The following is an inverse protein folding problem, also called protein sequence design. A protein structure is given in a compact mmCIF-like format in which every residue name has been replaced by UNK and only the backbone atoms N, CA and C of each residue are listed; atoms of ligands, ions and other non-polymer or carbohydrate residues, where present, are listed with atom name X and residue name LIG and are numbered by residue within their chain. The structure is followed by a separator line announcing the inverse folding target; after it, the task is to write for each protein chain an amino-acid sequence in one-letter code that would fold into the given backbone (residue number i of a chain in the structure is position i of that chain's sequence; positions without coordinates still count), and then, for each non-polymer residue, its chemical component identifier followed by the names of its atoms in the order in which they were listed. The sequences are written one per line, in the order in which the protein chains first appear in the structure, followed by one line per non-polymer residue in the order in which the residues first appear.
data_IF_244610073668
#
_entry.id   IF_244610073668
#
_cell.length_a   1.000
_cell.length_b   1.000
_cell.length_c   1.000
_cell.angle_alpha   90.00
_cell.angle_beta   90.00
_cell.angle_gamma   90.00
#
_symmetry.space_group_name_H-M   'P 1'
#
loop_
_entity.id
_entity.type
_entity.pdbx_description
1 polymer ?
#
# COMPACT_ATOMS: atom_id res chain seq x y z
N UNK A 1 8.75 -19.97 -23.15
CA UNK A 1 9.19 -19.09 -22.47
C UNK A 1 8.66 -18.25 -21.53
N UNK A 2 8.52 -18.21 -20.57
CA UNK A 2 7.52 -17.63 -19.24
C UNK A 2 8.09 -16.60 -19.37
N UNK A 3 7.45 -15.28 -19.59
CA UNK A 3 7.83 -13.68 -18.96
C UNK A 3 7.71 -13.62 -17.69
N UNK A 4 9.56 -13.73 -17.07
CA UNK A 4 9.70 -13.76 -15.71
C UNK A 4 9.12 -12.22 -15.53
N UNK A 5 8.12 -11.39 -14.95
CA UNK A 5 7.55 -10.03 -15.37
C UNK A 5 8.94 -9.09 -14.68
N UNK A 6 9.00 -7.70 -15.06
CA UNK A 6 9.88 -6.82 -14.60
C UNK A 6 9.69 -6.33 -13.11
N UNK A 7 10.83 -6.53 -12.30
CA UNK A 7 10.64 -6.09 -11.02
C UNK A 7 10.25 -4.48 -11.56
N UNK A 8 8.94 -4.10 -10.15
CA UNK A 8 8.93 -2.74 -9.85
C UNK A 8 8.77 -2.15 -8.65
N UNK A 9 8.98 -1.24 -8.13
CA UNK A 9 9.13 -0.90 -6.88
C UNK A 9 8.45 0.32 -6.68
N UNK A 10 7.19 -0.29 -6.08
CA UNK A 10 6.05 1.05 -5.91
C UNK A 10 6.49 2.54 -4.70
N UNK A 11 6.02 3.39 -4.94
CA UNK A 11 6.01 4.59 -3.63
C UNK A 11 5.79 3.81 -2.43
N UNK A 12 6.62 3.79 -1.08
CA UNK A 12 6.27 3.27 0.34
C UNK A 12 5.03 3.51 0.43
N UNK A 13 4.47 3.10 1.56
CA UNK A 13 3.31 2.89 2.13
C UNK A 13 3.42 3.81 3.44
N UNK A 14 2.90 4.88 3.69
CA UNK A 14 2.85 5.49 5.14
C UNK A 14 1.93 4.84 5.85
N UNK A 15 2.75 4.08 7.05
CA UNK A 15 1.46 3.55 8.48
C UNK A 15 0.49 4.36 9.15
N UNK A 16 1.76 5.47 9.86
CA UNK A 16 0.98 6.69 10.43
C UNK A 16 1.12 7.76 9.76
N UNK A 17 -0.12 8.36 10.10
CA UNK A 17 -0.48 9.98 9.85
C UNK A 17 0.97 10.76 10.50
N UNK A 18 1.16 12.17 9.93
CA UNK A 18 2.30 12.65 10.15
C UNK A 18 2.27 13.29 11.55
N UNK A 19 1.27 13.28 12.01
CA UNK A 19 0.87 13.52 13.59
C UNK A 19 -0.19 12.52 14.15
N UNK A 20 0.08 12.31 15.40
CA UNK A 20 -1.03 11.30 16.27
C UNK A 20 0.24 9.88 16.27
N UNK A 21 -0.87 8.86 17.03
CA UNK A 21 -0.34 7.69 16.56
C UNK A 21 -1.21 6.79 15.97
N UNK A 22 -2.49 7.44 15.25
CA UNK A 22 -3.49 6.91 13.91
C UNK A 22 -2.54 6.49 12.95
N UNK A 23 -3.59 5.18 12.22
CA UNK A 23 -2.73 5.51 10.55
C UNK A 23 -2.74 6.14 9.66
N UNK A 24 -2.19 6.77 8.71
CA UNK A 24 -2.25 7.08 7.59
C UNK A 24 -3.64 7.01 6.70
N UNK A 25 -4.30 7.37 6.39
CA UNK A 25 -5.74 7.39 5.09
C UNK A 25 -5.70 5.96 4.40
N UNK A 26 -4.64 6.05 3.37
CA UNK A 26 -4.59 4.64 2.72
C UNK A 26 -3.94 3.64 3.43
N UNK A 27 -3.96 3.36 4.82
CA UNK A 27 -3.34 2.69 5.66
C UNK A 27 -4.62 1.94 6.05
N UNK A 28 -5.69 2.97 6.45
CA UNK A 28 -6.99 2.75 6.99
C UNK A 28 -7.70 1.72 6.16
N UNK A 29 -7.40 2.21 4.94
CA UNK A 29 -8.61 1.66 3.80
C UNK A 29 -8.49 1.08 3.59
N UNK A 30 -6.79 0.11 3.33
CA UNK A 30 -6.21 -0.91 3.24
C UNK A 30 -6.45 -2.09 4.57
N UNK A 31 -6.57 -1.77 5.33
CA UNK A 31 -6.48 -2.24 6.90
C UNK A 31 -8.35 -2.71 6.91
N UNK A 32 -8.99 -2.19 6.56
CA UNK A 32 -10.42 -1.91 6.63
C UNK A 32 -11.00 -2.69 5.30
N UNK A 33 -10.09 -3.27 4.37
CA UNK A 33 -10.96 -4.02 3.23
C UNK A 33 -11.22 -3.23 2.00
N UNK A 34 -11.07 -1.88 2.31
CA UNK A 34 -11.77 -1.01 1.53
C UNK A 34 -11.09 -0.50 -0.07
N UNK A 35 -9.42 -0.98 0.16
CA UNK A 35 -8.38 -0.92 -0.95
C UNK A 35 -7.31 -1.68 -1.59
N UNK A 36 -7.11 -2.25 -1.89
CA UNK A 36 -6.27 -3.08 -2.33
C UNK A 36 -4.37 -2.77 -2.24
N UNK A 37 -3.51 -3.55 -1.60
CA UNK A 37 -2.41 -2.94 -1.84
C UNK A 37 -1.64 -2.50 -2.66
N UNK A 38 -1.61 -3.92 -3.50
CA UNK A 38 -0.77 -4.02 -4.78
C UNK A 38 -1.70 -3.88 -6.35
N UNK A 39 -2.87 -3.04 -5.47
CA UNK A 39 -3.65 -2.69 -7.13
C UNK A 39 -4.10 -4.10 -7.56
N UNK A 40 -4.99 -4.03 -8.61
CA UNK A 40 -5.72 -4.93 -9.17
C UNK A 40 -4.44 -5.57 -10.80
#
# INVERSE_FOLDING_TARGET
SAARGKLSIRPPLMLHAETGNGPAERTEMINNGLASLFGD
#
